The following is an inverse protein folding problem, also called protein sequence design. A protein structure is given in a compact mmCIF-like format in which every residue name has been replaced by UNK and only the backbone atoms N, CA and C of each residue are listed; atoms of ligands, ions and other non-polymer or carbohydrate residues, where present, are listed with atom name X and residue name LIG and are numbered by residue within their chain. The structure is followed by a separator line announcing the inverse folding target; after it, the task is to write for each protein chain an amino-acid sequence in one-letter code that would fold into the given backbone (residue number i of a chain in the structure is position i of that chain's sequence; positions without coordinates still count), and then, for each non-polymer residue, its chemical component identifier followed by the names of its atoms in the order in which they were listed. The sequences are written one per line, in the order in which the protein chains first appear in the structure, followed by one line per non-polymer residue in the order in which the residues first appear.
data_IF_329428220186
#
_entry.id   IF_329428220186
#
_cell.length_a   1.000
_cell.length_b   1.000
_cell.length_c   1.000
_cell.angle_alpha   90.00
_cell.angle_beta   90.00
_cell.angle_gamma   90.00
#
_symmetry.space_group_name_H-M   'P 1'
#
loop_
_entity.id
_entity.type
_entity.pdbx_description
1 polymer ?
#
# COMPACT_ATOMS: atom_id res chain seq x y z
N UNK A 1 -21.95 -5.36 -7.60
CA UNK A 1 -21.76 -4.92 -5.94
C UNK A 1 -21.04 -6.28 -5.70
N UNK A 2 -19.70 -6.20 -4.71
CA UNK A 2 -18.99 -7.34 -4.50
C UNK A 2 -19.39 -7.28 -2.67
N UNK A 3 -19.41 -8.78 -2.24
CA UNK A 3 -19.39 -9.15 -1.00
C UNK A 3 -18.14 -9.52 -0.06
N UNK A 4 -17.74 -9.56 0.52
CA UNK A 4 -16.82 -10.25 0.97
C UNK A 4 -17.31 -10.36 2.65
N UNK A 5 -17.06 -11.65 3.30
CA UNK A 5 -17.38 -11.52 4.32
C UNK A 5 -15.72 -12.75 5.37
N UNK A 6 -15.43 -12.00 5.93
CA UNK A 6 -13.95 -12.45 6.78
C UNK A 6 -14.22 -12.52 8.46
N UNK A 7 -14.17 -13.56 8.71
CA UNK A 7 -14.14 -14.29 10.16
C UNK A 7 -12.70 -14.71 10.41
N UNK A 8 -12.37 -14.62 11.83
CA UNK A 8 -11.50 -15.06 12.49
C UNK A 8 -11.28 -14.33 14.13
N UNK A 9 -10.23 -15.05 14.37
CA UNK A 9 -10.28 -14.71 16.27
C UNK A 9 -9.38 -13.60 15.93
N UNK A 10 -9.97 -12.75 15.71
CA UNK A 10 -9.02 -11.25 15.48
C UNK A 10 -9.07 -10.63 17.10
N UNK A 11 -7.70 -9.91 17.33
CA UNK A 11 -7.43 -8.91 18.11
C UNK A 11 -7.38 -7.51 17.29
N UNK A 12 -7.71 -6.45 17.52
CA UNK A 12 -8.10 -5.24 16.91
C UNK A 12 -7.75 -3.95 17.74
N UNK A 13 -6.49 -3.58 17.05
CA UNK A 13 -5.77 -2.37 17.68
C UNK A 13 -6.44 -1.60 16.57
N UNK A 14 -7.21 -0.02 17.31
CA UNK A 14 -7.87 1.00 16.70
C UNK A 14 -6.56 2.46 16.99
N UNK A 15 -6.74 3.33 16.13
CA UNK A 15 -6.55 4.85 16.13
C UNK A 15 -7.82 5.76 15.51
N UNK A 16 -7.63 6.90 15.88
CA UNK A 16 -8.46 7.84 14.89
C UNK A 16 -7.41 8.80 14.39
N UNK A 17 -7.53 9.59 13.21
CA UNK A 17 -7.18 10.93 12.44
C UNK A 17 -8.68 11.33 11.64
N UNK A 18 -8.62 12.55 11.57
CA UNK A 18 -9.75 13.39 11.11
C UNK A 18 -10.81 12.88 10.53
N UNK A 19 -11.25 12.33 11.89
CA UNK A 19 -12.73 12.20 12.35
C UNK A 19 -12.92 10.69 11.23
N UNK A 20 -11.99 9.23 10.90
CA UNK A 20 -11.28 8.47 10.50
C UNK A 20 -11.22 7.69 11.50
N UNK A 21 -11.62 6.15 11.36
CA UNK A 21 -11.23 5.48 12.09
C UNK A 21 -9.93 4.57 11.80
N UNK A 22 -8.84 4.47 12.63
CA UNK A 22 -8.14 3.27 11.38
C UNK A 22 -8.31 1.93 12.33
N UNK A 23 -8.18 0.89 11.87
CA UNK A 23 -8.56 -0.15 12.20
C UNK A 23 -7.51 -1.47 11.68
N UNK A 24 -6.67 -2.33 12.83
CA UNK A 24 -5.72 -3.17 12.32
C UNK A 24 -6.56 -4.33 12.88
N UNK A 25 -6.68 -5.45 12.43
CA UNK A 25 -7.26 -6.59 13.14
C UNK A 25 -6.17 -7.53 12.59
N UNK A 26 -5.60 -8.18 13.48
CA UNK A 26 -4.57 -8.84 13.60
C UNK A 26 -4.87 -10.68 14.37
N UNK A 27 -4.09 -11.50 13.98
CA UNK A 27 -4.13 -12.61 15.11
C UNK A 27 -3.07 -12.37 16.43
N UNK A 28 -3.48 -13.46 17.85
CA UNK A 28 -2.98 -13.05 18.74
C UNK A 28 -1.47 -13.47 18.53
N UNK A 29 -0.63 -12.63 18.88
CA UNK A 29 1.10 -13.22 18.30
C UNK A 29 1.51 -12.77 17.41
N UNK A 30 0.67 -11.75 16.70
CA UNK A 30 1.47 -11.13 15.07
C UNK A 30 1.32 -9.17 15.77
N UNK A 31 1.12 -8.77 17.07
CA UNK A 31 1.29 -7.19 16.97
C UNK A 31 2.32 -6.87 17.03
N UNK A 32 3.53 -7.08 16.85
CA UNK A 32 4.88 -6.60 16.87
C UNK A 32 5.07 -5.47 15.63
N UNK A 33 4.29 -5.49 14.45
CA UNK A 33 4.33 -4.28 13.48
C UNK A 33 3.14 -3.67 13.56
N UNK A 34 1.85 -3.87 14.45
CA UNK A 34 0.46 -3.41 14.04
C UNK A 34 0.69 -1.84 14.63
N UNK A 35 1.77 -1.16 15.58
CA UNK A 35 2.13 -0.12 15.78
C UNK A 35 2.41 0.46 14.34
N UNK A 36 3.35 0.01 14.55
CA UNK A 36 3.82 0.46 12.60
C UNK A 36 3.14 0.79 11.28
N UNK A 37 1.82 -0.48 11.43
CA UNK A 37 1.40 -0.40 10.42
C UNK A 37 -0.21 1.05 10.78
N UNK A 38 -0.45 0.85 11.65
CA UNK A 38 -1.34 2.29 12.49
C UNK A 38 -0.85 3.44 12.23
N UNK A 39 1.15 3.69 12.33
CA UNK A 39 1.10 5.16 12.14
C UNK A 39 1.25 5.26 10.73
N UNK A 40 1.59 4.22 10.09
CA UNK A 40 1.83 4.23 8.00
C UNK A 40 0.23 4.91 7.60
N UNK A 41 -0.90 3.89 8.50
CA UNK A 41 -2.54 4.80 8.07
C UNK A 41 -2.51 5.65 7.89
N UNK A 42 -2.44 5.98 9.76
CA UNK A 42 -2.78 7.83 10.11
C UNK A 42 -2.25 8.54 9.02
N UNK A 43 -0.35 8.26 8.76
CA UNK A 43 0.57 9.57 7.85
C UNK A 43 -0.17 9.28 6.36
N UNK A 44 -0.62 8.62 5.88
CA UNK A 44 -1.07 8.20 4.89
C UNK A 44 -2.50 8.97 4.34
N UNK A 45 -3.08 8.41 5.64
CA UNK A 45 -4.79 9.29 5.37
C UNK A 45 -4.40 10.49 5.75
N UNK A 46 -3.79 11.05 6.84
CA UNK A 46 -3.50 12.34 6.61
C UNK A 46 -2.61 13.22 5.71
N UNK A 47 -1.91 13.02 4.86
CA UNK A 47 -1.18 13.26 3.79
C UNK A 47 -1.88 13.17 2.83
N UNK A 48 -2.50 11.97 2.08
CA UNK A 48 -3.33 12.06 1.02
C UNK A 48 -4.79 12.87 1.52
N UNK A 49 -5.53 13.16 2.18
CA UNK A 49 -6.99 14.19 2.73
C UNK A 49 -6.22 15.40 2.68
N UNK A 50 -5.08 15.71 2.62
CA UNK A 50 -4.87 16.85 2.55
C UNK A 50 -4.29 17.61 1.24
N UNK A 51 -3.75 16.19 0.61
CA UNK A 51 -2.90 16.71 -0.74
C UNK A 51 -3.78 16.84 -2.12
N UNK A 52 -4.73 15.78 -1.94
CA UNK A 52 -5.86 15.23 -2.96
C UNK A 52 -7.31 16.02 -2.56
N UNK A 53 -7.78 14.95 -1.55
CA UNK A 53 -9.29 15.25 -1.51
C UNK A 53 -9.56 14.43 0.08
N UNK A 54 -10.75 15.12 1.26
CA UNK A 54 -10.85 14.29 1.79
C UNK A 54 -11.16 12.54 1.77
N UNK A 55 -10.82 12.04 2.90
CA UNK A 55 -11.06 10.54 2.60
C UNK A 55 -12.54 10.21 2.62
N UNK A 56 -12.87 9.20 1.76
CA UNK A 56 -14.64 8.81 1.23
C UNK A 56 -15.41 7.89 2.35
N UNK A 57 -14.82 7.61 3.25
CA UNK A 57 -15.26 6.57 4.49
C UNK A 57 -15.14 7.20 5.67
N UNK A 58 -15.63 6.64 6.72
CA UNK A 58 -15.49 6.84 7.98
C UNK A 58 -14.19 6.18 8.58
N UNK A 59 -13.82 4.93 7.88
CA UNK A 59 -13.17 3.58 8.42
C UNK A 59 -12.35 3.28 7.76
N UNK A 60 -11.19 3.21 7.97
CA UNK A 60 -9.71 2.34 6.88
C UNK A 60 -9.33 1.13 7.84
N UNK A 61 -9.17 -0.14 7.32
CA UNK A 61 -9.25 -1.34 8.25
C UNK A 61 -8.46 -2.02 7.03
N UNK A 62 -7.31 -2.73 8.05
CA UNK A 62 -6.22 -3.28 7.41
C UNK A 62 -6.86 -4.79 8.27
N UNK A 63 -6.74 -6.32 7.84
CA UNK A 63 -7.43 -7.64 8.16
C UNK A 63 -6.41 -8.55 7.82
N UNK A 64 -5.85 -8.65 8.58
CA UNK A 64 -4.69 -9.72 8.29
C UNK A 64 -5.07 -11.31 7.62
N UNK A 65 -4.43 -11.92 6.64
CA UNK A 65 -5.02 -13.12 5.85
C UNK A 65 -3.50 -13.94 6.21
N UNK A 66 -3.44 -15.16 6.17
CA UNK A 66 -2.86 -15.81 6.23
C UNK A 66 -1.87 -16.36 5.01
N UNK A 67 -0.22 -16.71 5.25
CA UNK A 67 0.38 -16.44 4.40
C UNK A 67 0.68 -16.94 3.34
N UNK A 68 -0.43 -18.08 2.61
CA UNK A 68 -0.77 -18.66 1.83
C UNK A 68 -0.57 -17.59 0.40
N UNK A 69 -0.54 -16.78 0.48
CA UNK A 69 0.01 -15.70 -0.32
C UNK A 69 0.30 -14.42 0.17
N UNK A 70 1.35 -14.16 -0.95
CA UNK A 70 2.05 -12.89 -0.06
C UNK A 70 1.93 -11.71 -0.58
N UNK A 71 0.63 -10.82 -0.60
CA UNK A 71 0.40 -9.38 -0.88
C UNK A 71 -0.85 -8.86 -0.13
N UNK A 72 -0.77 -7.83 -0.54
CA UNK A 72 -2.15 -7.03 0.11
C UNK A 72 -2.52 -6.18 -0.78
N UNK A 73 -3.85 -6.04 -0.72
CA UNK A 73 -4.77 -5.50 -1.75
C UNK A 73 -5.93 -4.28 -1.30
N UNK A 74 -6.29 -3.20 -1.70
CA UNK A 74 -6.88 -2.14 -1.48
C UNK A 74 -8.30 -2.40 -1.89
N UNK A 75 -9.27 -2.50 -0.97
CA UNK A 75 -10.75 -2.52 -1.62
C UNK A 75 -11.49 -1.17 -0.55
N UNK A 76 -12.26 -0.43 -1.31
CA UNK A 76 -13.19 0.47 -0.48
C UNK A 76 -13.35 0.15 1.01
N UNK A 77 -12.31 1.39 2.14
CA UNK A 77 -12.44 1.13 3.69
C UNK A 77 -11.62 -0.36 4.47
N UNK A 78 -11.13 -1.56 3.59
CA UNK A 78 -10.76 -2.45 3.93
C UNK A 78 -10.00 -2.96 2.99
N UNK A 79 -8.57 -3.13 3.58
CA UNK A 79 -7.24 -3.62 2.94
C UNK A 79 -6.87 -5.40 3.78
N UNK A 80 -7.48 -6.60 2.81
CA UNK A 80 -6.64 -7.38 3.41
C UNK A 80 -5.47 -7.37 3.25
N UNK A 81 -4.30 -7.98 4.10
CA UNK A 81 -3.49 -8.00 4.33
C UNK A 81 -2.59 -9.31 4.60
N UNK A 82 -1.69 -9.96 3.74
CA UNK A 82 -1.06 -11.11 4.17
C UNK A 82 -0.29 -10.68 5.67
N UNK A 83 -0.26 -11.84 6.04
CA UNK A 83 1.02 -11.92 7.34
C UNK A 83 2.22 -11.94 7.46
N UNK A 84 2.85 -12.36 6.27
CA UNK A 84 4.46 -12.49 5.73
C UNK A 84 4.98 -11.39 5.45
N UNK A 85 4.08 -10.30 4.51
CA UNK A 85 5.05 -8.62 3.97
C UNK A 85 4.82 -7.79 5.23
N UNK A 86 3.44 -8.34 6.37
CA UNK A 86 3.05 -7.01 7.56
C UNK A 86 3.10 -7.29 8.62
N UNK A 87 2.71 -8.59 9.27
CA UNK A 87 2.27 -8.55 10.80
C UNK A 87 4.09 -9.49 10.82
N UNK A 88 4.45 -9.88 10.58
CA UNK A 88 5.46 -10.92 10.96
C UNK A 88 6.88 -10.77 9.86
N UNK A 89 6.83 -9.82 9.35
CA UNK A 89 8.05 -9.03 8.99
C UNK A 89 8.87 -8.99 9.69
N UNK A 90 10.04 -9.27 9.78
CA UNK A 90 11.70 -8.49 10.32
C UNK A 90 12.20 -7.32 10.20
N UNK A 91 11.68 -6.39 11.26
CA UNK A 91 11.91 -5.01 10.68
C UNK A 91 13.27 -4.51 11.77
N UNK A 92 13.91 -5.58 12.71
CA UNK A 92 15.16 -5.21 13.61
C UNK A 92 16.28 -4.61 13.02
N UNK A 93 16.52 -4.73 11.23
CA UNK A 93 17.44 -4.25 10.82
C UNK A 93 17.00 -2.62 10.03
N UNK A 94 16.90 -1.55 10.75
CA UNK A 94 16.91 -0.33 10.47
C UNK A 94 18.15 0.07 9.05
N UNK A 95 18.53 -0.61 8.39
CA UNK A 95 19.28 0.12 7.52
C UNK A 95 18.31 -0.53 6.38
N UNK A 96 17.68 -1.66 6.44
CA UNK A 96 16.88 -1.51 5.04
C UNK A 96 15.76 -0.59 5.10
N UNK A 97 15.15 -0.96 4.00
CA UNK A 97 13.79 0.04 3.23
C UNK A 97 12.82 -0.66 4.51
N UNK A 98 11.79 0.09 4.92
CA UNK A 98 10.42 -0.12 5.64
C UNK A 98 9.28 -0.04 5.14
N UNK A 99 9.13 -1.64 4.46
CA UNK A 99 8.42 -2.11 3.43
C UNK A 99 6.88 -2.08 3.97
N UNK A 100 7.08 -2.66 5.32
CA UNK A 100 5.79 -2.73 5.72
C UNK A 100 4.92 -1.15 6.16
N UNK A 101 5.62 -0.32 6.45
CA UNK A 101 5.56 0.96 6.26
C UNK A 101 4.62 1.67 5.15
N UNK A 102 6.05 1.40 3.94
CA UNK A 102 5.75 1.40 2.51
C UNK A 102 4.21 0.77 1.86
N UNK A 103 4.33 -0.42 1.90
CA UNK A 103 3.14 -1.23 1.28
C UNK A 103 1.70 -0.37 2.13
N UNK A 104 1.77 -0.46 3.30
CA UNK A 104 0.38 0.00 4.37
C UNK A 104 0.55 1.29 3.66
N UNK A 105 1.07 2.32 3.25
CA UNK A 105 0.89 3.64 2.74
C UNK A 105 0.58 3.68 1.20
N UNK A 106 0.85 2.44 0.47
CA UNK A 106 0.72 2.38 -0.95
C UNK A 106 -0.92 2.07 -0.94
N UNK A 107 -1.67 0.41 0.08
CA UNK A 107 -2.79 0.64 -0.01
C UNK A 107 -3.64 1.35 0.63
N UNK A 108 -3.22 2.34 0.97
CA UNK A 108 -4.19 3.38 1.92
C UNK A 108 -4.33 4.17 0.67
N UNK A 109 -3.38 4.54 -0.33
CA UNK A 109 -3.34 5.70 -1.66
C UNK A 109 -4.34 5.09 -2.05
N UNK A 110 -4.52 3.71 -2.96
CA UNK A 110 -5.31 3.59 -3.40
C UNK A 110 -6.86 3.86 -3.33
N UNK A 111 -6.89 3.99 -1.94
CA UNK A 111 -8.91 4.85 -1.59
C UNK A 111 -9.48 5.94 -2.20
N UNK A 112 -7.83 6.79 -2.96
CA UNK A 112 -7.77 8.06 -3.92
C UNK A 112 -7.77 7.36 -5.00
N UNK A 113 -6.58 6.43 -5.54
CA UNK A 113 -6.07 6.02 -6.84
C UNK A 113 -7.01 4.50 -7.10
N UNK A 114 -7.63 4.43 -7.80
CA UNK A 114 -8.46 3.82 -7.88
C UNK A 114 -10.05 3.34 -7.28
N UNK A 115 -10.19 4.15 -6.35
CA UNK A 115 -11.80 4.28 -5.40
C UNK A 115 -12.32 5.61 -5.47
N UNK A 116 -11.54 7.01 -5.86
CA UNK A 116 -12.00 7.99 -5.62
C UNK A 116 -11.97 8.55 -7.28
N UNK A 117 -10.30 7.98 -8.01
CA UNK A 117 -10.02 8.81 -9.34
C UNK A 117 -10.24 7.27 -9.84
N UNK A 118 -11.10 7.11 -10.28
CA UNK A 118 -11.40 5.93 -11.06
C UNK A 118 -10.68 5.64 -12.61
N UNK A 119 -9.48 4.87 -13.13
CA UNK A 119 -9.31 4.86 -14.45
C UNK A 119 -10.67 4.36 -15.19
N UNK A 120 -10.89 4.81 -16.96
CA UNK A 120 -11.08 4.08 -17.60
C UNK A 120 -10.83 2.79 -18.26
N UNK A 121 -11.90 1.84 -18.47
CA UNK A 121 -11.43 0.75 -19.04
C UNK A 121 -11.03 0.77 -20.58
N UNK A 122 -9.43 1.06 -20.27
CA UNK A 122 -8.06 0.97 -22.06
C UNK A 122 -7.22 1.05 -21.16
N UNK A 123 -6.45 1.02 -21.81
CA UNK A 123 -5.26 0.44 -21.63
C UNK A 123 -4.30 1.87 -21.42
N UNK A 124 -3.44 1.35 -19.84
CA UNK A 124 -2.55 2.38 -19.60
C UNK A 124 -3.82 2.78 -18.21
N UNK A 125 -4.51 2.49 -17.81
CA UNK A 125 -5.37 2.38 -16.64
C UNK A 125 -4.57 2.16 -15.28
N UNK A 126 -3.70 1.40 -15.60
CA UNK A 126 -2.49 1.32 -14.64
C UNK A 126 -2.09 2.22 -13.81
N UNK A 127 -1.54 2.90 -14.52
CA UNK A 127 -0.95 4.54 -14.08
C UNK A 127 -1.53 5.36 -13.24
N UNK A 128 -3.57 5.04 -13.48
CA UNK A 128 -3.64 5.80 -12.94
C UNK A 128 -3.94 5.57 -10.97
N UNK A 129 -4.11 4.32 -11.05
CA UNK A 129 -4.03 3.49 -10.16
C UNK A 129 -2.92 3.50 -9.44
N UNK A 130 -1.98 2.18 -10.07
CA UNK A 130 -1.01 1.92 -9.23
C UNK A 130 0.29 2.97 -9.48
N UNK A 131 0.56 3.54 -10.51
CA UNK A 131 1.75 4.42 -9.99
C UNK A 131 0.97 5.42 -9.60
N UNK A 132 0.39 6.13 -9.30
CA UNK A 132 -0.41 7.30 -8.45
C UNK A 132 -0.52 6.88 -6.82
N UNK A 133 -0.53 5.71 -6.57
CA UNK A 133 -0.69 4.90 -5.41
C UNK A 133 0.76 4.77 -4.98
N UNK A 134 1.84 4.34 -5.93
CA UNK A 134 2.85 4.19 -5.30
C UNK A 134 3.93 5.59 -5.21
N UNK A 135 3.77 6.72 -5.63
CA UNK A 135 4.07 7.77 -6.03
C UNK A 135 3.75 8.75 -4.52
N UNK A 136 2.04 8.46 -4.17
CA UNK A 136 1.83 8.86 -3.19
C UNK A 136 2.67 8.24 -1.44
N UNK A 137 2.84 7.19 -1.91
CA UNK A 137 3.42 6.37 -0.94
C UNK A 137 4.77 6.80 -0.71
N UNK A 138 5.56 7.10 -1.76
CA UNK A 138 6.82 7.78 -1.80
C UNK A 138 7.22 8.88 -1.08
N UNK A 139 6.03 9.93 -1.29
CA UNK A 139 5.88 11.35 -0.86
C UNK A 139 5.40 10.85 1.08
N UNK A 140 4.64 10.05 1.55
CA UNK A 140 4.42 9.70 2.84
C UNK A 140 6.01 9.18 3.33
N UNK A 141 6.77 8.37 2.82
CA UNK A 141 7.92 7.81 3.37
C UNK A 141 8.83 8.81 2.91
N UNK A 142 8.91 9.74 2.34
CA UNK A 142 9.86 11.01 1.99
C UNK A 142 9.27 11.75 3.42
N UNK A 143 8.45 11.80 3.67
CA UNK A 143 7.81 13.08 5.20
C UNK A 143 7.92 12.38 6.42
N UNK A 144 7.83 11.13 6.52
CA UNK A 144 8.90 10.60 7.42
C UNK A 144 9.90 10.18 8.22
N UNK A 145 10.45 9.77 6.99
CA UNK A 145 12.18 9.27 6.95
C UNK A 145 13.06 10.33 6.19
N UNK A 146 13.18 11.24 5.47
CA UNK A 146 13.38 12.13 4.35
C UNK A 146 14.04 11.85 3.32
N UNK A 147 14.84 12.53 2.33
CA UNK A 147 14.95 11.85 1.41
C UNK A 147 16.08 11.21 1.40
N UNK A 148 16.65 10.85 1.95
CA UNK A 148 17.99 9.48 1.89
C UNK A 148 17.16 8.27 1.71
N UNK A 149 15.76 8.26 2.77
CA UNK A 149 15.36 6.91 2.57
C UNK A 149 14.08 6.88 1.37
N UNK A 150 14.10 7.86 0.51
CA UNK A 150 13.36 8.26 -0.71
C UNK A 150 14.30 7.83 -1.67
N UNK A 151 15.54 8.14 -1.58
CA UNK A 151 16.57 7.84 -2.69
C UNK A 151 16.84 6.42 -2.98
N UNK A 152 17.27 5.84 -1.30
CA UNK A 152 16.78 4.22 -1.23
C UNK A 152 15.91 3.49 -2.24
N UNK A 153 14.52 3.75 -1.67
CA UNK A 153 13.94 3.20 -2.00
C UNK A 153 13.61 3.27 -3.70
N UNK A 154 13.87 4.44 -4.15
CA UNK A 154 13.68 4.69 -5.98
C UNK A 154 14.99 3.72 -6.30
N UNK A 155 16.52 3.54 -5.57
CA UNK A 155 17.05 2.88 -6.03
C UNK A 155 16.90 0.96 -5.64
N UNK A 156 16.29 1.00 -5.34
CA UNK A 156 15.44 -0.54 -5.14
C UNK A 156 14.46 -0.53 -6.51
N UNK A 157 13.73 0.81 -6.52
CA UNK A 157 12.36 0.29 -7.82
C UNK A 157 13.41 0.08 -9.22
N UNK A 158 14.06 1.08 -9.54
CA UNK A 158 15.33 0.69 -10.07
C UNK A 158 16.13 -0.49 -10.36
N UNK A 159 16.74 -0.83 -9.60
CA UNK A 159 16.90 -2.03 -9.74
C UNK A 159 15.77 -3.50 -9.88
N UNK A 160 14.50 -3.34 -9.46
CA UNK A 160 13.82 -4.26 -9.86
C UNK A 160 12.88 -3.85 -11.59
N UNK A 161 13.01 -2.74 -12.08
CA UNK A 161 12.44 -2.09 -13.27
C UNK A 161 14.16 -3.15 -13.94
N UNK A 162 15.32 -2.94 -13.77
CA UNK A 162 15.82 -3.05 -15.27
C UNK A 162 16.18 -4.65 -14.35
N UNK A 163 15.88 -5.69 -13.32
CA UNK A 163 15.95 -6.69 -13.52
C UNK A 163 14.55 -7.71 -14.79
N UNK A 164 13.51 -6.82 -14.56
CA UNK A 164 12.34 -7.09 -15.18
C UNK A 164 13.00 -6.96 -16.55
N UNK A 165 12.84 -5.97 -16.60
CA UNK A 165 13.23 -5.30 -18.76
C UNK A 165 14.52 -6.38 -18.86
N UNK A 166 15.80 -7.07 -17.96
CA UNK A 166 16.46 -7.99 -19.03
C UNK A 166 15.69 -9.36 -19.09
N UNK A 167 14.40 -9.63 -18.61
CA UNK A 167 13.80 -10.81 -18.76
C UNK A 167 13.01 -10.71 -19.89
N UNK A 168 12.68 -9.56 -20.67
CA UNK A 168 11.42 -9.60 -21.34
C UNK A 168 11.94 -9.14 -23.07
N UNK A 169 11.55 -10.27 -23.92
CA UNK A 169 11.77 -10.15 -25.20
C UNK A 169 10.86 -9.10 -26.18
N UNK A 170 10.24 -8.15 -25.68
CA UNK A 170 9.22 -7.37 -25.75
C UNK A 170 9.63 -6.01 -25.90
N UNK A 171 10.10 -4.38 -26.24
CA UNK A 171 10.63 -3.51 -26.19
C UNK A 171 9.64 -2.59 -24.94
N UNK A 172 10.34 -1.64 -24.64
CA UNK A 172 9.19 -0.58 -23.84
C UNK A 172 7.70 0.17 -24.75
N UNK A 173 6.99 -0.21 -24.13
CA UNK A 173 5.54 0.48 -24.16
C UNK A 173 5.56 1.81 -24.14
N UNK A 174 5.10 2.66 -24.42
CA UNK A 174 4.38 3.73 -23.26
C UNK A 174 3.45 3.46 -22.42
N UNK A 175 3.57 3.75 -21.26
CA UNK A 175 2.90 4.65 -20.23
C UNK A 175 1.31 3.66 -20.38
N UNK A 176 0.90 4.54 -21.35
CA UNK A 176 -0.37 4.37 -22.19
C UNK A 176 -0.94 3.31 -22.82
N UNK A 177 -0.04 2.86 -23.13
CA UNK A 177 -0.55 1.36 -24.03
C UNK A 177 -0.14 0.08 -23.08
N UNK A 178 0.61 0.38 -21.66
CA UNK A 178 0.71 -0.73 -20.80
C UNK A 178 -0.70 -1.15 -20.16
N UNK A 179 -0.50 -2.47 -20.26
CA UNK A 179 -2.13 -3.58 -20.63
C UNK A 179 -1.86 -4.09 -19.16
N UNK A 180 -0.88 -4.32 -18.72
CA UNK A 180 -0.94 -5.06 -17.25
C UNK A 180 0.23 -4.90 -16.40
N UNK A 181 0.57 -5.15 -15.07
CA UNK A 181 1.31 -4.70 -13.95
C UNK A 181 2.41 -5.05 -14.74
N UNK A 182 2.74 -6.71 -14.91
CA UNK A 182 3.89 -7.44 -16.09
C UNK A 182 4.63 -6.58 -16.46
N UNK A 183 4.06 -5.51 -17.19
CA UNK A 183 5.05 -4.63 -18.32
C UNK A 183 5.48 -3.26 -17.90
N UNK A 184 5.64 -3.10 -15.99
CA UNK A 184 6.08 -1.86 -15.61
C UNK A 184 7.00 -2.63 -15.14
#
# INVERSE_FOLDING_TARGET
NFWSVLSGRYEVAREEVEGVQLEVYHHAGHAVNVPRMLKAMRDAVGYASHAFAPYQHRVARIVEFPRYRSFAQSFPGTMPYSESIGFITDLRDTTRIDMVYYVVAHEVAHQWWGHQVLGPRMQGTGMLSESMAQYTALMVLEKEYGRAAMRKFLQYERDSYLRGRGKEGIGELPLMKVENQQHI
#
